data_IF_776861949497
#
_entry.id   IF_776861949497
#
_cell.length_a   1.000
_cell.length_b   1.000
_cell.length_c   1.000
_cell.angle_alpha   90.00
_cell.angle_beta   90.00
_cell.angle_gamma   90.00
#
_symmetry.space_group_name_H-M   'P 1'
#
loop_
_entity.id
_entity.type
_entity.pdbx_description
1 polymer ?
#
# COMPACT_ATOMS: atom_id res chain seq x y z
N UNK A 1 -7.03 8.13 -0.96
CA UNK A 1 -6.20 9.08 -1.05
C UNK A 1 -5.58 9.86 -2.88
N UNK A 2 -6.16 11.36 -3.06
CA UNK A 2 -5.97 11.94 -4.21
C UNK A 2 -4.17 12.75 -3.44
N UNK A 3 -3.28 12.67 -4.32
CA UNK A 3 -2.19 13.50 -4.21
C UNK A 3 -2.48 14.32 -5.26
N UNK A 4 -2.53 15.71 -4.55
CA UNK A 4 -2.67 16.97 -5.78
C UNK A 4 -1.36 17.75 -6.57
N UNK A 5 -1.52 17.86 -7.42
CA UNK A 5 -0.19 18.39 -8.28
C UNK A 5 -0.11 19.84 -8.10
N UNK A 6 0.56 20.88 -9.01
CA UNK A 6 1.06 20.35 -10.22
C UNK A 6 1.95 19.20 -10.25
N UNK A 7 2.53 18.89 -9.14
CA UNK A 7 3.87 18.48 -9.05
C UNK A 7 3.94 17.30 -7.94
N UNK A 8 3.51 16.42 -8.32
CA UNK A 8 3.42 15.18 -7.00
C UNK A 8 4.50 14.22 -6.83
N UNK A 9 5.46 14.60 -6.31
CA UNK A 9 6.78 13.62 -5.89
C UNK A 9 6.47 13.20 -4.60
N UNK A 10 6.36 11.97 -4.29
CA UNK A 10 7.14 11.55 -2.85
C UNK A 10 8.92 10.57 -2.77
N UNK A 11 8.73 11.12 -1.79
CA UNK A 11 10.37 10.32 -1.23
C UNK A 11 10.23 8.78 -1.46
N UNK A 12 11.15 8.07 -0.95
CA UNK A 12 11.35 6.48 -1.18
C UNK A 12 10.67 6.30 0.42
N UNK A 13 9.46 5.72 0.38
CA UNK A 13 8.39 5.22 1.99
C UNK A 13 7.81 3.54 1.71
N UNK A 14 6.89 3.22 2.85
CA UNK A 14 6.04 2.44 2.47
C UNK A 14 4.56 3.27 3.13
N UNK A 15 3.23 2.45 2.87
CA UNK A 15 2.66 3.12 3.60
C UNK A 15 2.25 1.81 4.41
N UNK A 16 2.83 1.96 5.57
CA UNK A 16 3.00 1.04 6.72
C UNK A 16 1.42 1.00 7.36
N UNK A 17 0.82 1.80 7.25
CA UNK A 17 -0.67 1.65 8.18
C UNK A 17 -1.68 0.62 7.07
N UNK A 18 -1.24 0.48 5.41
CA UNK A 18 -2.07 -0.28 4.77
C UNK A 18 -2.07 -1.77 5.09
N UNK A 19 -2.96 -2.53 4.67
CA UNK A 19 -3.01 -4.36 4.55
C UNK A 19 -1.87 -4.46 3.95
N UNK A 20 -0.49 -5.57 4.69
CA UNK A 20 0.36 -5.83 4.54
C UNK A 20 0.08 -6.65 2.85
N UNK A 21 -0.85 -7.41 3.68
CA UNK A 21 -1.44 -8.34 1.80
C UNK A 21 -2.52 -7.77 0.96
N UNK A 22 -2.80 -6.92 1.34
CA UNK A 22 -3.48 -6.06 0.49
C UNK A 22 -3.03 -5.20 -0.74
N UNK A 23 -3.39 -5.12 -2.29
CA UNK A 23 -3.04 -4.56 -3.16
C UNK A 23 -3.35 -3.05 -2.96
N UNK A 24 -2.51 -2.09 -3.01
CA UNK A 24 -2.58 -0.55 -3.26
C UNK A 24 -2.67 -0.25 -4.85
N UNK A 25 -3.85 0.43 -5.22
CA UNK A 25 -4.10 0.43 -7.12
C UNK A 25 -3.71 2.16 -6.86
N UNK A 26 -2.66 2.72 -7.61
CA UNK A 26 -2.29 3.76 -7.91
C UNK A 26 -2.19 3.98 -9.37
N UNK A 27 -2.76 5.07 -9.51
CA UNK A 27 -3.67 5.52 -10.91
C UNK A 27 -2.97 7.32 -11.08
N UNK A 28 -1.52 7.33 -12.20
CA UNK A 28 -1.28 8.03 -12.32
C UNK A 28 -1.56 9.17 -13.20
N UNK A 29 -1.93 10.72 -12.88
CA UNK A 29 -2.75 11.19 -13.46
C UNK A 29 -2.15 12.58 -14.23
N UNK A 30 -2.94 13.62 -14.89
CA UNK A 30 -1.80 14.92 -15.16
C UNK A 30 -1.20 14.60 -16.94
N UNK A 31 -0.51 15.80 -17.64
CA UNK A 31 0.12 15.47 -18.44
C UNK A 31 1.37 15.89 -18.49
N UNK A 32 2.12 14.94 -18.52
CA UNK A 32 3.27 14.61 -18.58
C UNK A 32 3.97 13.54 -19.62
N UNK A 33 4.80 13.91 -20.05
CA UNK A 33 6.17 12.40 -21.36
C UNK A 33 6.39 11.43 -19.95
N UNK A 34 6.09 10.47 -20.14
CA UNK A 34 6.61 9.56 -19.52
C UNK A 34 7.82 9.05 -19.48
N UNK A 35 8.57 8.91 -20.57
CA UNK A 35 9.60 8.33 -20.93
C UNK A 35 10.57 9.57 -20.50
N UNK A 36 10.44 10.96 -20.11
CA UNK A 36 11.18 11.81 -19.46
C UNK A 36 11.11 11.56 -18.04
N UNK A 37 10.57 12.04 -16.86
CA UNK A 37 10.09 11.51 -16.09
C UNK A 37 8.60 11.07 -15.42
N UNK A 38 8.12 11.10 -13.85
CA UNK A 38 6.92 10.51 -13.29
C UNK A 38 6.72 9.31 -13.38
N UNK A 39 8.31 8.92 -13.46
CA UNK A 39 8.51 7.14 -13.16
C UNK A 39 8.22 6.67 -11.72
N UNK A 40 7.37 5.58 -11.37
CA UNK A 40 7.41 4.72 -10.26
C UNK A 40 9.01 4.17 -10.45
N UNK A 41 9.28 4.17 -8.93
CA UNK A 41 10.53 3.36 -8.39
C UNK A 41 10.30 2.64 -7.47
N UNK A 42 10.45 0.67 -7.44
CA UNK A 42 10.44 -0.07 -6.64
C UNK A 42 11.61 -0.42 -6.28
N UNK A 43 11.99 0.30 -4.98
CA UNK A 43 13.69 0.27 -4.61
C UNK A 43 13.82 -1.29 -4.06
N UNK A 44 12.85 -1.59 -3.05
CA UNK A 44 13.28 -3.61 -2.63
C UNK A 44 13.75 -4.34 -3.78
N UNK A 45 13.04 -4.57 -5.27
CA UNK A 45 13.05 -5.04 -6.81
C UNK A 45 14.16 -4.44 -7.77
N UNK A 46 15.19 -3.41 -6.88
CA UNK A 46 15.89 -2.79 -8.07
C UNK A 46 15.01 -2.33 -9.69
N UNK A 47 13.64 -2.10 -9.49
CA UNK A 47 12.93 -1.54 -10.38
C UNK A 47 12.43 0.12 -10.77
N UNK A 48 12.65 0.28 -11.99
CA UNK A 48 12.00 1.32 -12.60
C UNK A 48 11.23 1.39 -13.35
N UNK A 49 9.99 1.78 -13.08
CA UNK A 49 8.90 1.68 -14.07
C UNK A 49 8.27 2.74 -14.57
N UNK A 50 8.45 2.62 -16.25
CA UNK A 50 7.76 3.94 -16.96
C UNK A 50 6.07 3.73 -16.73
N UNK A 51 5.68 4.79 -15.92
CA UNK A 51 4.26 5.18 -15.73
C UNK A 51 3.47 5.96 -16.04
N UNK A 52 3.14 5.83 -17.19
CA UNK A 52 1.84 7.14 -17.98
C UNK A 52 0.65 7.59 -17.61
N UNK A 53 0.58 8.89 -17.79
CA UNK A 53 -0.58 9.54 -17.15
C UNK A 53 -1.94 8.51 -17.54
N UNK A 54 -3.13 8.40 -16.86
CA UNK A 54 -3.83 7.45 -17.21
C UNK A 54 -4.02 6.37 -17.07
N UNK A 55 -2.24 5.20 -16.46
CA UNK A 55 -2.21 4.02 -16.38
C UNK A 55 -2.35 3.89 -14.62
N UNK A 56 -2.95 2.43 -14.48
CA UNK A 56 -3.02 1.54 -12.90
C UNK A 56 -2.24 0.85 -13.03
N UNK A 57 -1.85 0.73 -11.73
CA UNK A 57 -0.53 -0.21 -11.35
C UNK A 57 -1.04 -0.63 -10.37
N UNK A 58 -0.76 -1.89 -9.69
CA UNK A 58 -1.04 -2.68 -8.45
C UNK A 58 0.06 -2.82 -7.81
N UNK A 59 0.24 -2.55 -6.31
CA UNK A 59 1.75 -2.99 -5.70
C UNK A 59 1.80 -3.52 -4.32
N UNK A 60 2.28 -4.08 -3.72
CA UNK A 60 1.37 -4.16 -2.62
C UNK A 60 2.71 -3.05 -1.34
N UNK A 61 2.12 -1.77 -1.00
CA UNK A 61 2.67 -0.94 -0.92
C UNK A 61 2.84 -0.45 0.47
N UNK A 62 2.19 -1.56 1.27
CA UNK A 62 2.85 -1.70 3.18
C UNK A 62 4.76 -2.25 3.33
N UNK A 63 4.28 -3.26 1.75
CA UNK A 63 5.85 -4.08 2.06
C UNK A 63 6.65 -3.56 0.98
N UNK A 64 6.69 -2.90 0.12
CA UNK A 64 7.60 -2.77 -0.57
C UNK A 64 7.79 -0.91 -0.53
N UNK A 65 9.25 -0.19 -0.59
CA UNK A 65 9.57 0.66 -0.52
C UNK A 65 9.55 1.46 -1.87
N UNK A 66 8.66 2.14 -1.84
CA UNK A 66 8.65 3.05 -3.14
C UNK A 66 8.93 4.64 -3.46
N UNK A 67 8.69 4.98 -4.69
CA UNK A 67 9.17 6.63 -4.52
C UNK A 67 8.53 6.95 -6.22
N UNK A 68 8.07 7.74 -6.34
CA UNK A 68 8.34 8.54 -8.22
C UNK A 68 9.16 9.83 -7.87
N UNK A 69 9.51 9.33 -9.37
CA UNK A 69 10.97 11.33 -10.07
C UNK A 69 9.84 12.40 -10.17
N UNK A 70 10.71 12.73 -10.40
CA UNK A 70 10.30 14.20 -10.92
C UNK A 70 9.24 14.54 -12.53
N UNK A 71 8.85 15.13 -13.00
CA UNK A 71 8.00 15.64 -13.87
C UNK A 71 9.14 16.56 -14.84
N UNK A 72 8.96 17.09 -16.00
CA UNK A 72 9.30 18.05 -16.40
C UNK A 72 8.90 19.55 -16.45
N UNK A 73 9.50 20.62 -16.44
CA UNK A 73 9.22 21.62 -16.11
C UNK A 73 7.74 22.37 -16.76
N UNK A 74 6.96 22.67 -16.40
CA UNK A 74 5.60 22.85 -17.21
C UNK A 74 4.26 21.66 -17.48
N UNK A 75 4.95 20.73 -17.15
CA UNK A 75 4.13 19.29 -16.86
C UNK A 75 3.29 18.99 -15.41
N UNK A 76 2.20 18.64 -15.76
CA UNK A 76 1.72 18.31 -14.57
C UNK A 76 1.15 16.59 -14.10
N UNK A 77 1.57 16.49 -13.11
CA UNK A 77 1.22 15.18 -12.42
C UNK A 77 0.45 15.44 -10.86
N UNK A 78 -0.61 13.95 -11.16
CA UNK A 78 -1.40 13.86 -9.96
C UNK A 78 -1.04 12.35 -9.53
N UNK A 79 -2.18 12.33 -8.39
CA UNK A 79 -2.39 10.60 -8.27
C UNK A 79 -3.18 10.59 -7.49
N UNK A 80 -3.94 8.98 -8.16
CA UNK A 80 -5.78 8.97 -7.14
C UNK A 80 -5.17 7.17 -6.99
N UNK A 81 -4.98 7.11 -5.53
CA UNK A 81 -4.42 6.10 -4.78
C UNK A 81 -5.59 5.47 -4.02
N UNK A 82 -5.91 4.14 -4.16
CA UNK A 82 -6.91 3.69 -3.24
C UNK A 82 -6.05 2.01 -2.56
N UNK A 83 -6.03 2.06 -1.44
CA UNK A 83 -5.57 1.00 -0.40
C UNK A 83 -7.02 0.88 0.58
N UNK A 84 -6.11 -0.26 1.41
CA UNK A 84 -7.15 -0.73 2.68
C UNK A 84 -6.73 -0.80 3.69
N UNK A 85 -7.14 0.23 4.74
CA UNK A 85 -6.09 0.12 5.64
C UNK A 85 -6.01 -0.89 6.94
N UNK A 86 -4.98 -1.27 6.97
CA UNK A 86 -4.85 -2.61 8.17
C UNK A 86 -5.74 -2.62 9.65
N UNK A 87 -5.88 -1.13 9.93
CA UNK A 87 -6.33 -0.64 11.18
C UNK A 87 -8.40 -1.33 11.08
N UNK A 88 -8.19 -1.05 9.99
CA UNK A 88 -10.19 -1.23 9.86
C UNK A 88 -10.20 -3.05 10.13
N UNK A 89 -9.50 -3.59 9.18
CA UNK A 89 -9.36 -5.16 9.42
C UNK A 89 -9.10 -5.69 11.03
N UNK A 90 -7.93 -4.93 11.40
CA UNK A 90 -7.93 -5.19 13.09
C UNK A 90 -9.38 -4.56 14.02
N UNK A 91 -10.06 -3.74 13.18
CA UNK A 91 -11.19 -3.46 14.28
C UNK A 91 -11.98 -4.80 14.40
N UNK A 92 -12.39 -4.77 12.98
CA UNK A 92 -13.19 -6.07 12.79
C UNK A 92 -13.07 -7.32 13.63
N UNK A 93 -11.62 -7.31 13.50
CA UNK A 93 -11.08 -8.80 14.19
C UNK A 93 -11.22 -8.28 15.50
N UNK A 94 -11.05 -7.42 16.64
CA UNK A 94 -11.45 -6.91 17.60
C UNK A 94 -12.94 -7.20 18.23
N UNK A 95 -13.90 -7.50 17.10
CA UNK A 95 -15.38 -7.36 17.62
C UNK A 95 -15.61 -6.02 17.26
N UNK A 96 -15.23 -5.53 16.48
CA UNK A 96 -15.64 -3.79 16.45
C UNK A 96 -14.86 -3.05 17.83
N UNK A 97 -13.62 -3.28 17.77
CA UNK A 97 -13.37 -2.31 18.62
C UNK A 97 -12.07 -1.95 18.44
N UNK A 98 -11.25 -0.87 18.61
CA UNK A 98 -9.78 -0.39 19.19
C UNK A 98 -9.05 -1.59 19.95
N UNK A 99 -7.94 -1.09 19.63
CA UNK A 99 -6.79 -2.37 20.28
C UNK A 99 -6.89 -2.48 21.93
N UNK A 100 -6.49 -0.38 21.88
CA UNK A 100 -7.12 -0.17 23.50
C UNK A 100 -8.23 -0.75 24.28
N UNK A 101 -9.45 -1.15 23.36
CA UNK A 101 -10.60 -1.13 24.19
C UNK A 101 -10.63 -2.68 23.98
N UNK A 102 -10.54 -3.70 22.78
CA UNK A 102 -10.25 -4.47 23.16
C UNK A 102 -8.84 -5.50 24.43
N UNK A 103 -8.26 -4.83 24.89
CA UNK A 103 -7.31 -4.88 25.61
C UNK A 103 -7.80 -4.98 26.99
N UNK A 104 -8.53 -3.60 27.23
CA UNK A 104 -8.92 -3.55 28.49
C UNK A 104 -10.47 -4.50 28.88
N UNK A 105 -10.62 -4.84 27.78
CA UNK A 105 -11.78 -6.43 28.02
C UNK A 105 -11.87 -7.90 27.91
N UNK A 106 -10.46 -7.94 27.55
CA UNK A 106 -10.14 -9.32 26.73
C UNK A 106 -9.84 -10.02 27.96
N UNK A 107 -10.96 -11.60 27.75
CA UNK A 107 -10.77 -12.56 28.63
C UNK A 107 -9.40 -13.37 28.25
N UNK A 108 -8.73 -13.90 29.39
CA UNK A 108 -7.10 -14.45 29.11
C UNK A 108 -7.48 -15.40 27.74
N UNK A 109 -8.21 -15.77 27.29
CA UNK A 109 -8.17 -17.17 26.25
C UNK A 109 -8.60 -16.10 24.60
N UNK A 110 -9.20 -14.87 25.03
CA UNK A 110 -8.82 -13.86 23.94
C UNK A 110 -7.75 -13.15 23.26
N UNK A 111 -6.77 -13.02 24.25
CA UNK A 111 -5.92 -12.38 24.42
C UNK A 111 -4.67 -13.68 24.11
N UNK A 112 -4.50 -14.71 24.69
CA UNK A 112 -3.69 -15.77 24.15
C UNK A 112 -4.03 -16.15 22.44
N UNK A 113 -5.51 -16.28 22.11
CA UNK A 113 -5.80 -16.33 20.69
C UNK A 113 -5.12 -15.26 20.05
N UNK A 114 -5.41 -14.17 20.40
CA UNK A 114 -5.28 -12.56 19.56
C UNK A 114 -3.47 -12.94 19.18
N UNK A 115 -2.34 -13.37 20.20
CA UNK A 115 -1.21 -13.53 20.39
C UNK A 115 -0.55 -14.89 19.36
N UNK A 116 -1.45 -15.70 19.67
CA UNK A 116 -1.19 -17.03 18.27
C UNK A 116 -1.43 -16.68 16.99
N UNK A 117 -2.63 -15.76 16.26
CA UNK A 117 -2.81 -15.31 15.24
C UNK A 117 -1.98 -14.49 14.77
N UNK A 118 -1.58 -13.83 15.87
CA UNK A 118 -0.42 -12.65 15.25
C UNK A 118 0.51 -13.15 14.68
N UNK A 119 1.12 -14.20 15.30
CA UNK A 119 2.37 -15.18 14.78
C UNK A 119 1.99 -15.36 13.78
N UNK A 120 1.13 -16.05 13.30
CA UNK A 120 0.52 -16.99 12.17
C UNK A 120 0.24 -16.22 10.71
N UNK A 121 0.28 -14.91 10.94
CA UNK A 121 -0.94 -13.69 10.41
C UNK A 121 -0.27 -13.42 9.24
N UNK A 122 1.18 -13.29 9.35
CA UNK A 122 1.86 -13.02 7.93
C UNK A 122 2.54 -13.81 7.07
N UNK A 123 2.27 -15.54 7.91
CA UNK A 123 1.92 -16.51 6.95
C UNK A 123 0.56 -16.90 6.24
N UNK A 124 -0.42 -16.81 6.69
CA UNK A 124 -1.84 -16.56 6.66
C UNK A 124 -1.90 -15.08 5.02
N UNK A 125 -1.60 -14.18 5.29
CA UNK A 125 -1.34 -12.80 4.35
C UNK A 125 -0.58 -13.42 3.06
N UNK A 126 0.92 -13.97 3.43
CA UNK A 126 1.55 -14.58 1.66
C UNK A 126 0.60 -15.54 1.28
N UNK A 127 -0.19 -16.27 1.68
CA UNK A 127 -1.06 -17.28 1.23
C UNK A 127 -1.85 -16.65 0.28
N UNK A 128 -2.54 -15.63 0.79
CA UNK A 128 -3.17 -14.75 -0.20
C UNK A 128 -2.89 -14.12 -1.07
N UNK A 129 -1.56 -13.94 -1.67
CA UNK A 129 -1.01 -13.60 -3.02
C UNK A 129 -1.60 -14.85 -4.03
N UNK A 130 -1.81 -14.11 -5.28
CA UNK A 130 -1.81 -15.43 -6.49
C UNK A 130 -0.32 -15.60 -6.41
N UNK A 131 -0.27 -16.76 -7.06
CA UNK A 131 1.28 -17.16 -7.82
C UNK A 131 1.37 -17.59 -9.17
N UNK A 132 2.15 -17.72 -9.74
CA UNK A 132 2.12 -17.70 -11.21
C UNK A 132 1.52 -18.71 -11.82
N UNK A 133 1.14 -19.71 -11.02
CA UNK A 133 0.60 -20.92 -11.98
C UNK A 133 -0.97 -20.59 -11.23
N UNK A 134 -1.07 -19.63 -11.13
CA UNK A 134 -2.85 -19.08 -10.89
C UNK A 134 -3.00 -18.51 -12.25
N UNK A 135 -2.39 -18.05 -13.16
CA UNK A 135 -2.59 -16.59 -14.09
C UNK A 135 -2.32 -17.65 -15.26
#
# INVERSE_FOLDING_TARGET
TINFGPFTVCRPHTDRHNLSFGWCSITALGTFNPDKGGHLILWDLGLIIRFPPGSTILIPSALLTHSNVPIQENETRYSFVQFSAAGLFRWVYNGFKSDADFEATATPAQSAKREEDRQNRWKSGVGMFSKWSDL
#
